data_IF_701717430538
#
_entry.id   IF_701717430538
#
_cell.length_a   1.000
_cell.length_b   1.000
_cell.length_c   1.000
_cell.angle_alpha   90.00
_cell.angle_beta   90.00
_cell.angle_gamma   90.00
#
_symmetry.space_group_name_H-M   'P 1'
#
loop_
_entity.id
_entity.type
_entity.pdbx_description
1 polymer ?
#
# COMPACT_ATOMS: atom_id res chain seq x y z
N UNK A 1 -11.63 -31.24 -2.07
CA UNK A 1 -10.26 -30.93 -2.13
C UNK A 1 -9.46 -31.18 -0.77
N UNK A 2 -8.74 -31.54 -0.76
CA UNK A 2 -7.89 -31.53 0.49
C UNK A 2 -7.88 -30.23 1.10
N UNK A 3 -7.11 -30.23 2.43
CA UNK A 3 -7.09 -29.45 3.32
C UNK A 3 -5.38 -28.86 2.46
N UNK A 4 -4.49 -29.37 2.40
CA UNK A 4 -3.20 -29.19 1.09
C UNK A 4 -3.42 -28.54 0.01
N UNK A 5 -4.18 -28.96 -0.74
CA UNK A 5 -4.70 -28.16 -2.00
C UNK A 5 -5.57 -26.53 -2.04
N UNK A 6 -6.32 -26.90 -0.65
CA UNK A 6 -6.91 -25.34 0.03
C UNK A 6 -5.40 -24.43 0.46
N UNK A 7 -4.47 -24.91 1.01
CA UNK A 7 -3.26 -24.28 1.78
C UNK A 7 -2.81 -23.74 0.03
N UNK A 8 -2.32 -24.63 -0.75
CA UNK A 8 -1.54 -24.12 -1.52
C UNK A 8 -2.40 -23.40 -2.73
N UNK A 9 -3.69 -23.17 -2.57
CA UNK A 9 -4.33 -22.18 -3.17
C UNK A 9 -4.09 -20.50 -2.46
N UNK A 10 -4.02 -20.60 -0.81
CA UNK A 10 -3.81 -19.74 -0.27
C UNK A 10 -2.10 -19.17 -0.37
N UNK A 11 -1.53 -19.83 -0.24
CA UNK A 11 0.18 -19.78 -0.92
C UNK A 11 0.29 -18.99 -2.16
N UNK A 12 -0.56 -19.00 -3.01
CA UNK A 12 -0.64 -18.75 -4.51
C UNK A 12 -0.90 -17.45 -4.14
N UNK A 13 -2.21 -17.15 -3.19
CA UNK A 13 -2.74 -15.80 -3.46
C UNK A 13 -2.41 -14.74 -2.54
N UNK A 14 -0.81 -15.03 -1.42
CA UNK A 14 -0.28 -14.67 -0.78
C UNK A 14 0.61 -14.09 -2.13
N UNK A 15 0.84 -14.76 -2.30
CA UNK A 15 2.05 -14.48 -3.36
C UNK A 15 1.79 -13.25 -4.41
N UNK A 16 0.73 -13.02 -4.90
CA UNK A 16 -0.35 -12.50 -5.61
C UNK A 16 -0.02 -10.55 -4.62
N UNK A 17 -0.52 -11.47 -3.74
CA UNK A 17 -0.39 -9.65 -2.40
C UNK A 17 0.71 -9.30 -2.49
N UNK A 18 1.93 -10.25 -2.35
CA UNK A 18 3.22 -9.58 -2.44
C UNK A 18 3.61 -9.14 -3.39
N UNK A 19 3.08 -9.59 -4.71
CA UNK A 19 4.04 -9.09 -5.67
C UNK A 19 3.02 -7.67 -6.35
N UNK A 20 1.66 -7.80 -5.66
CA UNK A 20 1.25 -6.22 -5.86
C UNK A 20 1.58 -5.14 -4.74
N UNK A 21 1.87 -5.81 -3.45
CA UNK A 21 3.00 -4.50 -2.42
C UNK A 21 3.88 -4.09 -3.29
N UNK A 22 4.87 -4.88 -3.86
CA UNK A 22 6.24 -4.70 -4.34
C UNK A 22 5.70 -3.63 -5.75
N UNK A 23 4.68 -3.76 -6.58
CA UNK A 23 4.40 -3.26 -7.51
C UNK A 23 3.93 -1.63 -6.93
N UNK A 24 3.08 -1.54 -5.89
CA UNK A 24 2.72 -0.01 -5.50
C UNK A 24 4.04 0.47 -4.21
N UNK A 25 5.20 -0.29 -4.04
CA UNK A 25 6.06 0.49 -3.48
C UNK A 25 6.84 1.12 -5.26
N UNK A 26 7.24 0.18 -5.96
CA UNK A 26 7.54 1.04 -7.24
C UNK A 26 6.99 2.05 -8.02
N UNK A 27 5.43 2.63 -7.71
CA UNK A 27 4.91 3.19 -8.23
C UNK A 27 5.17 4.50 -7.31
N UNK A 28 5.11 3.72 -5.78
CA UNK A 28 5.58 5.00 -4.85
C UNK A 28 6.76 6.01 -4.99
N UNK A 29 7.75 5.17 -5.86
CA UNK A 29 8.89 6.32 -6.34
C UNK A 29 8.18 7.06 -7.37
N UNK A 30 7.43 6.43 -8.62
CA UNK A 30 7.23 7.15 -9.44
C UNK A 30 6.35 8.32 -9.36
N UNK A 31 5.69 8.39 -8.16
CA UNK A 31 4.71 9.46 -7.52
C UNK A 31 5.82 10.22 -7.03
N UNK A 32 6.99 9.58 -5.87
CA UNK A 32 7.97 11.10 -5.42
C UNK A 32 8.30 11.46 -6.59
N UNK A 33 8.69 11.12 -8.03
CA UNK A 33 9.55 11.88 -8.67
C UNK A 33 8.26 12.63 -9.36
N UNK A 34 7.41 12.78 -9.16
CA UNK A 34 6.41 13.56 -10.00
C UNK A 34 5.81 14.78 -8.87
N UNK A 35 5.81 14.28 -7.49
CA UNK A 35 5.97 15.34 -6.34
C UNK A 35 7.44 16.39 -6.19
N UNK A 36 8.40 15.56 -6.72
CA UNK A 36 9.37 16.35 -6.89
C UNK A 36 9.53 17.79 -8.09
N UNK A 37 9.06 16.98 -9.20
CA UNK A 37 8.63 17.81 -10.45
C UNK A 37 7.73 19.33 -9.92
N UNK A 38 6.38 18.72 -9.04
CA UNK A 38 5.51 20.02 -9.08
C UNK A 38 5.83 20.96 -7.70
N UNK A 39 7.07 20.62 -6.58
CA UNK A 39 7.29 21.09 -5.46
C UNK A 39 6.57 20.58 -4.31
N UNK A 40 5.43 19.52 -4.35
CA UNK A 40 4.43 18.68 -3.60
C UNK A 40 5.30 18.18 -2.55
N UNK A 41 5.02 18.12 -0.97
CA UNK A 41 5.24 17.26 -0.55
C UNK A 41 5.06 15.81 -0.14
N UNK A 42 5.91 15.59 0.46
CA UNK A 42 5.83 13.93 0.23
C UNK A 42 4.56 13.65 0.83
N UNK A 43 4.04 13.50 1.76
CA UNK A 43 3.32 13.40 2.85
C UNK A 43 1.87 14.64 2.64
N UNK A 44 0.87 13.61 1.80
CA UNK A 44 -0.26 13.97 1.88
C UNK A 44 -1.59 13.69 2.39
N UNK A 45 -2.16 14.15 3.47
CA UNK A 45 -2.72 13.65 4.31
C UNK A 45 -4.35 13.77 3.54
N UNK A 46 -4.86 14.39 2.73
CA UNK A 46 -6.09 14.37 1.75
C UNK A 46 -5.61 13.24 1.07
N UNK A 47 -4.83 12.69 0.50
CA UNK A 47 -4.94 11.99 -0.67
C UNK A 47 -4.49 10.67 0.34
N UNK A 48 -4.12 10.52 1.53
CA UNK A 48 -4.54 8.92 2.25
C UNK A 48 -5.64 8.99 3.10
N UNK A 49 -6.34 9.94 2.73
CA UNK A 49 -7.90 9.70 3.44
C UNK A 49 -8.53 9.22 2.46
N UNK A 50 -8.50 9.77 1.56
CA UNK A 50 -9.58 9.22 0.40
C UNK A 50 -8.74 7.78 -0.15
N UNK A 51 -7.68 7.58 -0.26
CA UNK A 51 -7.17 5.81 -0.21
C UNK A 51 -8.21 5.37 0.93
N UNK A 52 -7.91 5.66 2.18
CA UNK A 52 -8.48 4.99 3.27
C UNK A 52 -9.88 4.86 2.83
N UNK A 53 -10.89 5.60 2.43
CA UNK A 53 -12.10 5.36 2.24
C UNK A 53 -12.64 4.65 1.37
N UNK A 54 -12.07 4.73 -0.25
CA UNK A 54 -11.85 4.06 -1.02
C UNK A 54 -11.96 2.63 -0.55
N UNK A 55 -10.26 2.37 0.22
CA UNK A 55 -10.31 0.68 0.33
C UNK A 55 -11.35 0.02 1.67
N UNK A 56 -12.12 1.11 2.88
CA UNK A 56 -13.40 0.52 3.02
C UNK A 56 -14.44 0.46 2.29
N UNK A 57 -14.97 1.55 1.13
CA UNK A 57 -15.75 0.85 0.81
C UNK A 57 -15.87 0.05 -0.24
N UNK A 58 -14.73 -0.40 -0.88
CA UNK A 58 -14.75 -1.90 -1.50
C UNK A 58 -14.49 -2.86 -0.85
N UNK A 59 -14.14 -2.91 0.60
CA UNK A 59 -14.09 -3.86 1.62
C UNK A 59 -15.05 -4.37 1.89
N UNK A 60 -16.49 -3.54 2.28
CA UNK A 60 -18.02 -3.74 2.11
C UNK A 60 -18.87 -4.16 0.92
N UNK A 61 -18.20 -4.16 0.02
CA UNK A 61 -18.43 -4.48 -1.51
C UNK A 61 -17.83 -6.41 -1.44
N UNK A 62 -16.42 -6.64 -1.01
CA UNK A 62 -16.07 -7.71 -0.92
C UNK A 62 -16.16 -8.52 -0.07
N UNK A 63 -17.07 -8.12 1.16
CA UNK A 63 -17.55 -8.87 2.67
C UNK A 63 -15.98 -9.07 3.04
N UNK A 64 -15.17 -8.02 3.16
CA UNK A 64 -14.30 -8.20 4.33
C UNK A 64 -14.63 -6.62 5.32
N UNK A 65 -14.33 -7.06 6.61
CA UNK A 65 -14.15 -6.35 7.70
C UNK A 65 -13.62 -4.84 7.14
N UNK A 66 -14.27 -3.74 7.10
CA UNK A 66 -13.92 -2.82 6.69
C UNK A 66 -12.61 -1.98 7.69
N UNK A 67 -13.09 -2.09 8.76
CA UNK A 67 -12.29 -1.60 10.06
C UNK A 67 -10.39 -1.96 10.19
N UNK A 68 -10.54 -3.49 9.54
CA UNK A 68 -9.51 -4.18 9.00
C UNK A 68 -9.24 -3.80 8.25
N UNK A 69 -9.53 -3.95 7.20
CA UNK A 69 -8.94 -3.21 6.03
C UNK A 69 -8.53 -1.42 5.87
N UNK A 70 -9.12 -0.76 6.83
CA UNK A 70 -8.57 0.18 7.14
C UNK A 70 -7.67 0.46 7.94
N UNK A 71 -7.24 -0.37 9.07
CA UNK A 71 -6.10 -0.46 9.44
C UNK A 71 -4.54 -1.24 8.55
N UNK A 72 -4.82 -2.16 7.29
CA UNK A 72 -3.82 -2.70 7.04
C UNK A 72 -3.20 -1.26 5.67
N UNK A 73 -4.63 -0.90 5.23
CA UNK A 73 -4.20 0.45 4.09
C UNK A 73 -3.18 1.56 5.13
N UNK A 74 -3.82 1.62 6.75
CA UNK A 74 -2.81 2.63 7.00
C UNK A 74 -1.15 2.27 7.38
N UNK A 75 -1.14 0.59 7.02
CA UNK A 75 0.34 0.16 7.27
C UNK A 75 1.07 0.24 5.55
N UNK A 76 0.32 -0.06 4.38
CA UNK A 76 0.70 0.32 3.00
C UNK A 76 0.87 1.54 2.97
N UNK A 77 0.26 2.61 3.27
CA UNK A 77 0.51 4.05 2.90
C UNK A 77 1.96 4.66 3.75
N UNK A 78 1.94 3.61 5.05
CA UNK A 78 3.00 4.38 5.71
C UNK A 78 4.47 3.54 4.88
N UNK A 79 4.24 2.32 4.74
CA UNK A 79 5.43 1.82 3.97
C UNK A 79 5.53 3.22 2.28
N UNK A 80 4.91 3.53 2.12
CA UNK A 80 4.76 4.17 0.98
C UNK A 80 5.40 5.61 1.25
N UNK A 81 4.99 5.79 2.22
CA UNK A 81 5.84 7.21 2.61
C UNK A 81 7.35 6.64 3.17
N UNK A 82 7.51 5.84 3.96
CA UNK A 82 8.90 5.62 4.28
C UNK A 82 9.59 5.46 3.00
N UNK A 83 9.46 5.07 1.88
CA UNK A 83 9.82 4.33 0.81
C UNK A 83 9.75 5.81 0.03
N UNK A 84 9.42 6.80 -0.06
CA UNK A 84 9.49 7.92 -0.91
C UNK A 84 10.33 8.56 0.46
N UNK A 85 10.99 8.87 1.57
CA UNK A 85 11.95 9.36 2.39
C UNK A 85 13.18 8.59 1.78
N UNK A 86 12.86 7.22 1.89
CA UNK A 86 14.47 6.42 1.35
C UNK A 86 15.12 7.05 -0.16
N UNK A 87 13.92 7.24 -0.84
CA UNK A 87 14.15 7.99 -2.23
C UNK A 87 14.86 9.06 -2.32
N UNK A 88 14.49 9.95 -1.42
CA UNK A 88 14.64 11.20 -1.00
C UNK A 88 15.73 11.38 -0.99
N UNK A 89 16.50 10.92 0.33
CA UNK A 89 17.58 10.66 0.88
C UNK A 89 17.69 11.15 2.27
N UNK A 90 16.05 11.72 2.83
CA UNK A 90 15.79 12.04 3.90
C UNK A 90 15.96 10.89 5.36
N UNK A 91 15.46 9.53 4.94
CA UNK A 91 15.70 8.39 5.60
C UNK A 91 17.47 8.23 5.74
N UNK A 92 17.88 8.70 5.12
CA UNK A 92 19.80 8.26 5.12
C UNK A 92 20.26 9.03 5.83
N UNK A 93 19.66 9.97 7.01
CA UNK A 93 21.13 10.64 7.71
C UNK A 93 21.93 9.39 8.38
N UNK A 94 23.26 10.76 8.67
CA UNK A 94 24.38 9.70 9.21
C UNK A 94 24.11 9.76 10.93
#
# INVERSE_FOLDING_TARGET
MSIEEVRDEVKNVDLEILRLLAKRMELAGRILDEKKKQGLAINDDRQNDLVLKRAMEKALELNLNPAAVKELFKVIIDMSISRQHELSGEGKLP
#
